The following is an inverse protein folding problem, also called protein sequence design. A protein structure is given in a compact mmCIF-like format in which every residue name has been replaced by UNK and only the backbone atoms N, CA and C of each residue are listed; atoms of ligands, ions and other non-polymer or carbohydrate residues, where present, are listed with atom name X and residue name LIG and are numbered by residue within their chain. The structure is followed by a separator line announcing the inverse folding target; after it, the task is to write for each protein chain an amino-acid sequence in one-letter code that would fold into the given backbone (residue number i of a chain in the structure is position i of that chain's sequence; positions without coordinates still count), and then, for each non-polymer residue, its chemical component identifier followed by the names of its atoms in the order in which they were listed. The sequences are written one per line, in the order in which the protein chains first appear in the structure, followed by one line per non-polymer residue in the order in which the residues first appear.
data_IF_573907269379
#
_entry.id   IF_573907269379
#
_cell.length_a   1.000
_cell.length_b   1.000
_cell.length_c   1.000
_cell.angle_alpha   90.00
_cell.angle_beta   90.00
_cell.angle_gamma   90.00
#
_symmetry.space_group_name_H-M   'P 1'
#
loop_
_entity.id
_entity.type
_entity.pdbx_description
1 polymer ?
#
# COMPACT_ATOMS: atom_id res chain seq x y z
N UNK A 1 20.38 32.78 9.69
CA UNK A 1 20.35 31.20 10.12
C UNK A 1 19.11 30.81 9.64
N UNK A 2 18.28 31.69 8.76
CA UNK A 2 16.77 30.84 8.35
C UNK A 2 16.97 30.19 6.93
N UNK A 3 17.83 30.64 6.24
CA UNK A 3 18.45 29.67 4.78
C UNK A 3 18.71 28.10 4.92
N UNK A 4 19.33 27.91 6.60
CA UNK A 4 19.33 26.61 6.43
C UNK A 4 18.31 25.94 7.23
N UNK A 5 17.36 26.35 7.97
CA UNK A 5 16.23 25.46 7.80
C UNK A 5 15.08 25.24 6.74
N UNK A 6 15.39 25.95 6.23
CA UNK A 6 14.57 25.51 4.62
C UNK A 6 15.32 24.47 3.84
N UNK A 7 16.38 24.47 3.98
CA UNK A 7 17.11 23.17 3.42
C UNK A 7 17.42 21.98 3.84
N UNK A 8 16.87 21.83 5.43
CA UNK A 8 16.65 20.91 5.49
C UNK A 8 15.48 19.83 5.85
N UNK A 9 14.14 20.77 5.84
CA UNK A 9 13.11 20.22 5.54
C UNK A 9 12.83 20.22 4.09
N UNK A 10 13.70 20.82 2.90
CA UNK A 10 13.47 20.16 1.65
C UNK A 10 13.89 18.95 1.24
N UNK A 11 15.32 18.72 2.18
CA UNK A 11 16.13 17.27 2.26
C UNK A 11 15.08 16.90 2.46
N UNK A 12 14.06 16.51 3.99
CA UNK A 12 13.57 15.53 4.21
C UNK A 12 12.32 15.30 3.88
N UNK A 13 11.66 16.41 2.60
CA UNK A 13 10.31 16.52 2.05
C UNK A 13 11.12 15.89 0.63
N UNK A 14 12.04 15.72 0.02
CA UNK A 14 12.72 15.13 -0.78
C UNK A 14 13.18 13.42 -0.76
N UNK A 15 13.76 13.23 0.43
CA UNK A 15 13.82 11.20 0.66
C UNK A 15 12.75 10.57 0.92
N UNK A 16 11.75 10.90 1.48
CA UNK A 16 10.41 10.35 1.80
C UNK A 16 9.90 9.69 0.65
N UNK A 17 10.13 11.55 -0.96
CA UNK A 17 9.21 11.35 -2.15
C UNK A 17 10.17 10.09 -3.10
N UNK A 18 11.12 9.43 -2.38
CA UNK A 18 11.52 8.68 -2.98
C UNK A 18 11.90 7.07 -2.18
N UNK A 19 10.74 6.87 -1.21
CA UNK A 19 10.82 5.61 -0.43
C UNK A 19 10.32 4.81 -1.77
N UNK A 20 11.52 3.69 -1.33
CA UNK A 20 10.33 2.34 -1.90
C UNK A 20 9.57 2.19 -1.32
N UNK A 21 8.47 1.82 -1.96
CA UNK A 21 7.41 2.06 -1.61
C UNK A 21 6.94 -0.04 -1.77
N UNK A 22 7.74 -0.37 -2.58
CA UNK A 22 7.39 -1.84 -2.51
C UNK A 22 8.24 -2.50 -1.32
N UNK A 23 8.77 -1.76 -0.88
CA UNK A 23 9.40 -2.82 0.66
C UNK A 23 9.09 -2.19 1.59
N UNK A 24 8.19 -1.78 1.74
CA UNK A 24 7.31 -1.07 3.10
C UNK A 24 7.25 -2.28 4.32
N UNK A 25 8.01 -1.68 5.46
CA UNK A 25 7.54 -2.85 6.68
C UNK A 25 6.33 -2.33 7.70
N UNK A 26 5.61 -3.32 7.38
CA UNK A 26 4.27 -3.29 8.44
C UNK A 26 4.74 -4.45 9.12
N UNK A 27 4.14 -4.01 10.72
CA UNK A 27 4.12 -4.87 11.92
C UNK A 27 3.42 -6.06 11.50
N UNK A 28 3.40 -6.93 11.63
CA UNK A 28 2.64 -8.24 11.54
C UNK A 28 1.79 -8.19 9.78
N UNK A 29 3.14 -8.15 9.17
CA UNK A 29 2.32 -8.19 7.75
C UNK A 29 4.09 -8.70 6.78
N UNK A 30 4.00 -9.64 6.40
CA UNK A 30 5.23 -10.39 5.66
C UNK A 30 5.19 -10.45 3.76
N UNK A 31 6.43 -10.51 3.63
CA UNK A 31 6.28 -11.28 2.07
C UNK A 31 5.63 -12.53 1.70
N UNK A 32 5.17 -12.62 1.29
CA UNK A 32 4.09 -14.53 1.21
C UNK A 32 4.33 -15.02 -0.17
N UNK A 33 4.97 -15.79 -0.55
CA UNK A 33 5.90 -16.54 -1.86
C UNK A 33 4.73 -17.52 -2.25
N UNK A 34 3.27 -17.95 -1.39
CA UNK A 34 2.56 -18.32 -2.42
C UNK A 34 1.32 -17.89 -2.66
N UNK A 35 1.76 -18.07 -3.86
CA UNK A 35 0.05 -17.45 -5.05
C UNK A 35 -0.46 -18.91 -5.36
N UNK A 36 -1.61 -18.85 -4.31
CA UNK A 36 -2.61 -19.40 -4.70
C UNK A 36 -4.30 -19.05 -5.38
N UNK A 37 -5.21 -19.95 -5.79
CA UNK A 37 -6.42 -19.32 -6.17
C UNK A 37 -6.96 -17.77 -5.26
N UNK A 38 -6.78 -17.98 -4.11
CA UNK A 38 -7.16 -17.00 -3.33
C UNK A 38 -6.33 -15.37 -3.44
N UNK A 39 -4.95 -15.45 -4.23
CA UNK A 39 -4.44 -14.23 -4.93
C UNK A 39 -4.83 -13.79 -5.85
N UNK A 40 -5.86 -14.25 -7.02
CA UNK A 40 -6.40 -14.01 -8.39
C UNK A 40 -7.49 -12.89 -8.00
N UNK A 41 -8.56 -12.79 -6.97
CA UNK A 41 -9.14 -11.76 -6.58
C UNK A 41 -8.27 -10.31 -6.57
N UNK A 42 -7.48 -10.73 -5.82
CA UNK A 42 -6.54 -9.12 -5.21
C UNK A 42 -5.61 -9.04 -6.45
N UNK A 43 -5.64 -9.95 -7.33
CA UNK A 43 -4.49 -9.54 -8.58
C UNK A 43 -5.24 -8.82 -9.32
N UNK A 44 -6.36 -8.68 -9.99
CA UNK A 44 -7.85 -8.33 -10.19
C UNK A 44 -7.92 -6.63 -9.93
N UNK A 45 -7.93 -6.64 -8.43
CA UNK A 45 -8.47 -5.16 -7.72
C UNK A 45 -7.12 -4.57 -7.82
N UNK A 46 -5.67 -4.96 -7.78
CA UNK A 46 -4.49 -4.43 -7.59
C UNK A 46 -4.47 -3.95 -9.21
N UNK A 47 -4.56 -4.79 -10.28
CA UNK A 47 -4.01 -3.69 -11.20
C UNK A 47 -5.27 -2.77 -12.12
N UNK A 48 -6.95 -2.71 -11.74
CA UNK A 48 -7.17 -1.74 -11.59
C UNK A 48 -6.84 -0.95 -10.72
N UNK A 49 -6.82 -1.29 -9.78
CA UNK A 49 -5.95 -0.28 -8.50
C UNK A 49 -5.00 0.59 -9.45
N UNK A 50 -3.66 -0.10 -9.90
CA UNK A 50 -2.60 0.61 -10.90
C UNK A 50 -3.37 1.94 -12.29
N UNK A 51 -4.19 1.22 -13.10
CA UNK A 51 -4.99 2.01 -13.64
C UNK A 51 -5.34 3.16 -13.51
N UNK A 52 -6.46 3.23 -12.15
CA UNK A 52 -6.97 4.31 -11.31
C UNK A 52 -5.88 5.03 -10.93
N UNK A 53 -4.87 5.12 -10.41
CA UNK A 53 -3.67 5.53 -10.36
C UNK A 53 -3.22 6.71 -10.96
N UNK A 54 -2.84 5.95 -12.26
CA UNK A 54 -2.87 6.63 -13.73
C UNK A 54 -4.05 7.82 -14.17
N UNK A 55 -5.52 7.30 -13.67
CA UNK A 55 -6.27 8.24 -14.30
C UNK A 55 -5.99 9.04 -13.32
N UNK A 56 -5.50 8.95 -12.25
CA UNK A 56 -5.75 9.86 -11.08
C UNK A 56 -4.34 10.97 -11.23
N UNK A 57 -3.65 10.86 -12.21
CA UNK A 57 -2.52 11.63 -12.67
C UNK A 57 -0.85 10.80 -11.62
N UNK A 58 -0.91 10.02 -11.09
CA UNK A 58 0.27 8.97 -11.59
C UNK A 58 1.06 8.81 -12.98
N UNK A 59 2.35 8.57 -13.00
CA UNK A 59 3.11 8.46 -14.23
C UNK A 59 2.80 7.21 -14.69
N UNK A 60 2.56 6.35 -13.72
CA UNK A 60 2.82 4.88 -14.45
C UNK A 60 2.18 3.95 -12.87
N UNK A 61 1.08 3.12 -12.62
CA UNK A 61 1.19 2.22 -11.68
C UNK A 61 2.21 0.87 -11.70
N UNK A 62 2.51 0.39 -10.80
CA UNK A 62 3.61 -0.83 -10.55
C UNK A 62 2.82 -2.09 -9.82
N UNK A 63 2.91 -3.33 -10.41
CA UNK A 63 2.64 -4.01 -9.10
C UNK A 63 3.40 -4.01 -8.02
N UNK A 64 2.86 -4.41 -6.65
CA UNK A 64 3.78 -4.94 -5.36
C UNK A 64 4.29 -5.76 -4.95
N UNK A 65 3.73 -6.67 -4.00
CA UNK A 65 4.20 -7.68 -3.28
C UNK A 65 2.68 -8.55 -2.94
N UNK A 66 3.37 -9.91 -3.11
CA UNK A 66 2.06 -10.34 -2.23
C UNK A 66 2.69 -10.84 -0.98
N UNK A 67 1.22 -10.74 0.03
CA UNK A 67 1.57 -10.34 1.59
C UNK A 67 1.50 -11.11 2.15
N UNK A 68 1.10 -11.71 3.52
CA UNK A 68 0.67 -11.99 4.45
C UNK A 68 0.17 -11.37 5.84
N UNK A 69 -0.49 -10.72 6.04
CA UNK A 69 -1.37 -10.22 7.63
C UNK A 69 -0.90 -11.79 8.70
N UNK A 70 -1.13 -11.67 9.91
CA UNK A 70 -1.26 -12.39 10.91
C UNK A 70 -2.62 -12.49 10.93
N UNK A 71 -3.41 -13.23 11.54
CA UNK A 71 -5.11 -13.22 11.50
C UNK A 71 -5.57 -12.36 12.62
N UNK A 72 -4.57 -11.91 12.98
CA UNK A 72 -5.05 -10.62 14.35
C UNK A 72 -4.77 -9.37 13.83
N UNK A 73 -4.31 -9.11 13.06
CA UNK A 73 -3.36 -7.59 12.58
C UNK A 73 -4.91 -7.58 11.94
N UNK A 74 -5.69 -5.91 12.40
CA UNK A 74 -6.37 -5.59 11.42
C UNK A 74 -5.90 -4.43 10.87
N UNK A 75 -6.87 -4.09 10.02
CA UNK A 75 -7.22 -3.38 8.46
C UNK A 75 -6.66 -2.29 9.16
N UNK A 76 -7.52 -1.43 10.09
CA UNK A 76 -7.26 -0.17 11.12
C UNK A 76 -5.40 -0.05 11.15
N UNK A 77 -4.99 -1.29 12.35
CA UNK A 77 -3.52 -1.39 12.81
C UNK A 77 -2.67 -0.99 11.28
N UNK A 78 -2.98 -2.45 10.30
CA UNK A 78 -1.59 -1.91 8.73
C UNK A 78 -2.19 -0.45 8.48
N UNK A 79 -3.09 0.37 8.06
CA UNK A 79 -3.20 1.50 8.00
C UNK A 79 -2.83 2.33 8.55
N UNK A 80 -2.53 2.54 10.21
CA UNK A 80 -1.78 3.39 10.65
C UNK A 80 -0.21 2.96 11.01
N UNK A 81 0.08 2.10 10.71
CA UNK A 81 1.62 1.26 10.04
C UNK A 81 2.28 1.95 8.75
N UNK A 82 1.54 1.98 7.77
CA UNK A 82 1.33 2.51 6.59
C UNK A 82 1.31 4.46 6.47
N UNK A 83 0.48 5.05 7.96
CA UNK A 83 0.57 6.22 7.81
C UNK A 83 1.49 6.63 8.18
N UNK A 84 2.70 6.01 9.39
CA UNK A 84 3.51 6.48 10.39
C UNK A 84 4.82 6.10 9.24
N UNK A 85 5.17 5.54 8.22
CA UNK A 85 5.89 4.97 7.38
C UNK A 85 6.23 6.39 6.40
N UNK A 86 5.21 6.60 5.78
CA UNK A 86 4.66 7.17 4.46
C UNK A 86 4.82 9.08 5.35
N UNK A 87 4.21 9.09 6.19
CA UNK A 87 4.13 10.43 7.10
C UNK A 87 3.74 11.88 6.11
N UNK A 88 3.73 12.91 6.83
CA UNK A 88 3.43 13.87 6.08
C UNK A 88 2.84 14.65 4.86
N UNK A 89 3.97 14.10 4.03
CA UNK A 89 3.65 14.07 2.97
C UNK A 89 2.31 13.15 2.02
N UNK A 90 1.76 12.55 2.61
CA UNK A 90 1.00 11.59 2.29
C UNK A 90 -0.36 11.79 2.58
N UNK A 91 -1.37 11.36 2.31
CA UNK A 91 -2.89 11.18 3.25
C UNK A 91 -3.91 9.68 2.74
N UNK A 92 -4.50 9.32 3.46
CA UNK A 92 -5.44 8.32 2.82
C UNK A 92 -5.97 8.86 2.15
N UNK A 93 -6.64 7.96 0.99
CA UNK A 93 -7.09 8.92 -0.46
C UNK A 93 -8.63 7.82 -0.46
N UNK A 94 -9.63 8.98 -0.75
CA UNK A 94 -11.13 8.08 -0.56
C UNK A 94 -11.59 7.81 -2.79
N UNK A 95 -12.29 6.67 -2.30
CA UNK A 95 -13.11 7.00 -3.94
C UNK A 95 -12.37 5.77 -4.42
N UNK A 96 -11.96 4.86 -3.58
CA UNK A 96 -10.92 3.63 -4.37
C UNK A 96 -11.99 2.61 -3.27
N UNK A 97 -12.76 1.56 -3.96
CA UNK A 97 -13.46 0.63 -3.37
C UNK A 97 -13.46 -0.37 -4.44
N UNK A 98 -13.31 -2.17 -3.30
CA UNK A 98 -13.39 -2.77 -4.75
C UNK A 98 -14.87 -3.31 -4.54
N UNK A 99 -15.66 -3.77 -6.02
CA UNK A 99 -16.97 -4.37 -6.36
C UNK A 99 -16.72 -5.74 -5.47
N UNK A 100 -15.53 -6.35 -5.22
CA UNK A 100 -15.65 -7.77 -4.17
C UNK A 100 -16.21 -7.63 -2.72
N UNK A 101 -16.78 -8.07 -2.61
CA UNK A 101 -17.27 -7.69 -0.77
C UNK A 101 -15.92 -8.15 0.02
N UNK A 102 -15.26 -9.43 -0.11
CA UNK A 102 -14.22 -10.01 0.52
C UNK A 102 -13.15 -8.78 0.92
N UNK A 103 -13.28 -8.02 -0.58
CA UNK A 103 -12.02 -7.21 -0.49
C UNK A 103 -12.08 -5.82 0.14
N UNK A 104 -11.27 -5.36 1.10
CA UNK A 104 -10.89 -4.12 1.67
C UNK A 104 -9.60 -3.22 0.93
N UNK A 105 -10.09 -2.47 0.18
CA UNK A 105 -8.85 -1.03 0.10
C UNK A 105 -8.39 -0.41 0.51
N UNK A 106 -6.96 0.09 0.87
CA UNK A 106 -6.50 1.20 1.64
C UNK A 106 -5.28 1.67 0.93
N UNK A 107 -5.97 2.53 0.59
CA UNK A 107 -4.98 3.55 -0.72
C UNK A 107 -4.73 5.25 0.34
N UNK A 108 -3.54 5.17 0.13
CA UNK A 108 -2.46 6.75 0.26
C UNK A 108 -1.89 7.26 -1.35
N UNK A 109 -2.49 8.84 -1.01
CA UNK A 109 -1.52 9.69 -2.30
C UNK A 109 -1.19 10.84 -1.37
N UNK A 110 -0.20 11.06 -2.10
CA UNK A 110 0.61 12.63 -1.95
C UNK A 110 -0.13 14.02 -1.71
N UNK A 111 0.44 14.73 -1.34
CA UNK A 111 -0.29 15.52 -0.95
C UNK A 111 -0.10 17.02 -1.89
N UNK A 112 1.39 17.33 -2.30
CA UNK A 112 1.79 17.89 -3.17
C UNK A 112 1.13 17.98 -4.85
N UNK A 113 1.75 18.49 -5.60
CA UNK A 113 1.55 18.10 -6.90
C UNK A 113 2.12 17.03 -7.66
N UNK A 114 2.98 16.50 -7.79
CA UNK A 114 3.57 15.33 -7.89
C UNK A 114 2.66 14.05 -7.25
N UNK A 115 1.78 13.81 -8.06
CA UNK A 115 0.99 12.73 -7.60
C UNK A 115 1.43 10.93 -7.88
N UNK A 116 1.63 10.75 -6.48
CA UNK A 116 1.88 9.04 -6.28
C UNK A 116 0.88 8.50 -5.35
N UNK A 117 0.72 7.37 -5.26
CA UNK A 117 -0.14 6.52 -4.87
C UNK A 117 0.48 5.03 -4.23
N UNK A 118 0.37 4.87 -3.05
CA UNK A 118 0.50 3.24 -2.30
C UNK A 118 -0.89 2.90 -1.87
N UNK A 119 -1.37 1.51 -2.03
CA UNK A 119 -2.47 0.49 -1.90
C UNK A 119 -2.37 -0.82 -1.25
N UNK A 120 -3.07 -1.06 -0.68
CA UNK A 120 -3.15 -2.52 0.12
C UNK A 120 -4.42 -3.10 -0.71
N UNK A 121 -4.87 -3.80 -1.30
CA UNK A 121 -5.95 -4.89 -1.41
C UNK A 121 -6.04 -5.82 -0.05
N UNK A 122 -6.70 -6.36 0.79
CA UNK A 122 -7.04 -6.65 2.11
C UNK A 122 -7.97 -7.85 1.57
N UNK A 123 -7.53 -9.04 1.79
CA UNK A 123 -8.71 -10.27 1.98
C UNK A 123 -9.28 -10.01 3.44
N UNK A 124 -10.99 -10.00 3.58
CA UNK A 124 -11.54 -10.07 5.23
C UNK A 124 -11.12 -11.45 5.90
N UNK A 125 -11.41 -12.24 5.31
CA UNK A 125 -11.08 -13.64 5.79
C UNK A 125 -9.92 -14.74 5.99
N UNK A 126 -9.90 -15.11 7.04
CA UNK A 126 -8.97 -16.16 7.02
C UNK A 126 -8.61 -17.50 6.12
N UNK A 127 -6.92 -17.14 5.79
CA UNK A 127 -6.98 -18.57 4.47
C UNK A 127 -5.99 -19.23 5.81
N UNK A 128 -5.50 -20.27 5.40
CA UNK A 128 -4.80 -21.32 5.98
C UNK A 128 -3.72 -22.22 4.82
N UNK A 129 -2.40 -21.86 5.80
CA UNK A 129 -1.43 -21.63 4.23
C UNK A 129 -1.78 -23.06 4.22
N UNK A 130 -0.53 -23.56 3.27
CA UNK A 130 0.08 -25.20 2.99
C UNK A 130 0.64 -26.07 4.46
N UNK A 131 1.81 -25.11 5.46
CA UNK A 131 1.92 -25.20 6.31
C UNK A 131 1.05 -25.38 7.44
N UNK A 132 -0.23 -25.10 7.41
CA UNK A 132 -1.35 -24.76 8.43
C UNK A 132 -1.64 -23.85 9.34
N UNK A 133 -0.58 -22.51 8.98
CA UNK A 133 -0.52 -21.25 9.12
C UNK A 133 -1.84 -20.33 9.09
N UNK A 134 -2.94 -19.72 9.59
CA UNK A 134 -3.84 -19.16 9.79
C UNK A 134 -3.11 -17.57 9.25
N UNK A 135 -3.13 -16.96 8.16
CA UNK A 135 -2.57 -15.79 7.37
C UNK A 135 -4.18 -14.82 6.93
N UNK A 136 -4.53 -13.99 6.39
CA UNK A 136 -4.71 -12.79 5.60
C UNK A 136 -4.48 -12.42 4.66
N UNK A 137 -4.80 -12.75 3.39
CA UNK A 137 -4.04 -12.21 2.01
C UNK A 137 -3.85 -10.74 1.52
N UNK A 138 -3.05 -10.19 0.91
CA UNK A 138 -2.88 -9.11 0.79
C UNK A 138 -1.76 -8.72 -0.37
N UNK A 139 -2.46 -8.05 -1.02
CA UNK A 139 -1.35 -7.09 -2.17
C UNK A 139 -1.08 -5.85 -1.83
N UNK A 140 -0.04 -6.01 -2.52
CA UNK A 140 0.47 -4.50 -2.59
C UNK A 140 0.62 -3.73 -3.99
N UNK A 141 0.06 -2.25 -4.21
CA UNK A 141 0.15 -1.79 -5.63
C UNK A 141 0.49 -0.34 -5.34
N UNK A 142 1.34 0.29 -6.11
CA UNK A 142 2.03 1.63 -6.08
C UNK A 142 2.19 2.20 -7.38
N UNK A 143 2.33 3.74 -7.39
CA UNK A 143 2.51 4.32 -8.40
C UNK A 143 4.61 4.43 -8.94
N UNK A 144 5.04 4.25 -9.95
CA UNK A 144 6.12 4.78 -9.91
C UNK A 144 6.74 6.56 -10.50
N UNK A 145 7.51 7.03 -10.67
CA UNK A 145 7.59 8.34 -11.46
C UNK A 145 8.38 8.22 -12.56
#
# INVERSE_FOLDING_TARGET
MLVFIFLILALLACSKHMADLKSLQIPGVEPFDSRDESTLPLDLVTTRLAHDFVARGAARGADGQVLAADATTTDEDIARSVDEWLGPGWKRSAGFDSSRPHIHVMVWETTGWHKRFYALAAWDEVSVSTEGRPYRPIQSVFSRH
#
